data_IF_547017043630
#
_entry.id   IF_547017043630
#
_cell.length_a   1.000
_cell.length_b   1.000
_cell.length_c   1.000
_cell.angle_alpha   90.00
_cell.angle_beta   90.00
_cell.angle_gamma   90.00
#
_symmetry.space_group_name_H-M   'P 1'
#
loop_
_entity.id
_entity.type
_entity.pdbx_description
1 polymer ?
#
# COMPACT_ATOMS: atom_id res chain seq x y z
N UNK A 1 -4.09 -35.43 -8.40
CA UNK A 1 -3.69 -34.89 -7.08
C UNK A 1 -3.43 -33.28 -7.62
N UNK A 2 -4.54 -32.71 -7.35
CA UNK A 2 -4.24 -31.17 -7.90
C UNK A 2 -3.95 -30.42 -6.19
N UNK A 3 -2.59 -29.89 -6.49
CA UNK A 3 -2.19 -29.34 -5.73
C UNK A 3 -2.25 -27.80 -5.66
N UNK A 4 -3.33 -27.46 -4.47
CA UNK A 4 -3.96 -26.31 -4.38
C UNK A 4 -2.86 -25.16 -4.29
N UNK A 5 -2.58 -24.47 -5.20
CA UNK A 5 -1.30 -23.35 -5.28
C UNK A 5 -2.34 -22.33 -3.95
N UNK A 6 -1.46 -22.52 -2.70
CA UNK A 6 -2.39 -21.37 -1.63
C UNK A 6 -1.81 -19.91 -2.22
N UNK A 7 -2.63 -19.54 -2.52
CA UNK A 7 -2.86 -18.21 -2.72
C UNK A 7 -2.56 -17.53 -1.25
N UNK A 8 -1.74 -16.94 -0.91
CA UNK A 8 -1.09 -16.20 0.02
C UNK A 8 -2.13 -15.07 -0.15
N UNK A 9 -2.96 -14.91 0.94
CA UNK A 9 -3.65 -13.93 0.75
C UNK A 9 -3.37 -13.27 2.13
N UNK A 10 -3.15 -11.78 1.24
CA UNK A 10 -2.35 -10.67 1.94
C UNK A 10 -3.66 -9.58 2.35
N UNK A 11 -3.87 -9.94 3.64
CA UNK A 11 -5.05 -9.26 4.01
C UNK A 11 -4.34 -7.66 4.86
N UNK A 12 -4.47 -6.85 3.92
CA UNK A 12 -4.27 -5.12 4.63
C UNK A 12 -5.53 -4.82 5.51
N UNK A 13 -5.19 -5.34 6.55
CA UNK A 13 -6.23 -4.39 7.74
C UNK A 13 -5.88 -2.93 8.23
N UNK A 14 -6.57 -1.78 7.36
CA UNK A 14 -6.06 -0.74 8.09
C UNK A 14 -6.96 -0.33 9.41
N UNK A 15 -6.58 0.13 10.56
CA UNK A 15 -7.15 0.31 11.58
C UNK A 15 -7.18 1.98 11.48
N UNK A 16 -8.00 2.42 11.27
CA UNK A 16 -8.08 3.56 11.38
C UNK A 16 -9.23 4.53 12.45
N UNK A 17 -8.71 4.62 13.45
CA UNK A 17 -8.64 5.63 14.85
C UNK A 17 -8.94 6.52 14.42
N UNK A 18 -10.05 7.40 13.73
CA UNK A 18 -9.98 8.69 13.45
C UNK A 18 -10.65 9.47 14.83
N UNK A 19 -9.94 10.91 15.16
CA UNK A 19 -10.59 11.39 15.97
C UNK A 19 -11.29 12.25 15.70
N UNK A 20 -12.02 12.16 14.56
CA UNK A 20 -12.97 12.75 13.48
C UNK A 20 -14.43 11.96 13.36
N UNK A 21 -15.29 11.46 13.86
CA UNK A 21 -16.83 11.61 14.12
C UNK A 21 -17.34 12.41 14.90
N UNK A 22 -17.73 13.48 14.73
CA UNK A 22 -18.70 14.32 15.07
C UNK A 22 -20.15 13.86 14.55
N UNK A 23 -20.69 12.60 14.92
CA UNK A 23 -21.83 12.22 15.54
C UNK A 23 -22.09 10.77 15.98
N UNK A 24 -21.87 10.92 17.50
CA UNK A 24 -22.80 9.80 17.91
C UNK A 24 -22.33 10.38 19.47
N UNK A 25 -23.01 11.32 19.80
CA UNK A 25 -23.61 12.05 21.26
C UNK A 25 -23.67 10.75 22.22
N UNK A 26 -24.35 9.88 22.28
CA UNK A 26 -24.16 8.86 23.33
C UNK A 26 -23.26 7.96 23.59
N UNK A 27 -22.27 7.26 22.45
CA UNK A 27 -21.42 6.47 22.58
C UNK A 27 -19.95 7.33 23.28
N UNK A 28 -19.71 8.89 23.36
CA UNK A 28 -18.97 9.64 23.36
C UNK A 28 -18.98 9.73 24.99
N UNK A 29 -20.79 9.48 25.75
CA UNK A 29 -20.15 10.10 27.21
C UNK A 29 -19.31 8.91 27.70
N UNK A 30 -19.75 7.46 27.48
CA UNK A 30 -18.71 6.52 28.11
C UNK A 30 -17.86 6.24 27.65
N UNK A 31 -17.48 6.37 26.22
CA UNK A 31 -15.92 6.43 25.84
C UNK A 31 -15.05 7.20 26.11
N UNK A 32 -15.67 8.84 26.73
CA UNK A 32 -15.08 9.95 26.49
C UNK A 32 -14.17 9.40 27.46
N UNK A 33 -14.16 8.95 28.98
CA UNK A 33 -13.37 8.78 30.07
C UNK A 33 -12.22 8.15 29.92
N UNK A 34 -12.76 7.32 28.89
CA UNK A 34 -11.66 6.25 28.55
C UNK A 34 -10.55 6.04 27.46
N UNK A 35 -11.38 7.37 26.59
CA UNK A 35 -10.17 7.97 25.78
C UNK A 35 -8.74 8.51 25.92
N UNK A 36 -8.74 9.34 27.17
CA UNK A 36 -8.20 10.24 27.75
C UNK A 36 -6.88 9.01 28.57
N UNK A 37 -7.52 8.26 28.85
CA UNK A 37 -6.35 7.47 29.70
C UNK A 37 -5.21 5.97 28.72
N UNK A 38 -6.03 5.94 26.84
CA UNK A 38 -5.09 5.48 25.82
C UNK A 38 -3.99 6.35 25.24
N UNK A 39 -3.14 6.63 25.61
CA UNK A 39 -2.07 7.05 24.33
C UNK A 39 -1.72 6.32 23.53
N UNK A 40 -1.95 6.52 21.93
CA UNK A 40 -1.85 5.30 21.28
C UNK A 40 -0.63 6.25 20.49
N UNK A 41 0.56 5.19 19.91
CA UNK A 41 1.89 6.09 19.79
C UNK A 41 1.44 5.88 18.04
N UNK A 42 0.45 5.58 17.11
CA UNK A 42 0.06 5.71 16.17
C UNK A 42 -1.14 5.77 15.64
N UNK A 43 -1.57 6.55 15.07
CA UNK A 43 -2.96 6.62 14.31
C UNK A 43 -3.60 5.93 13.22
N UNK A 44 -2.56 5.08 12.81
CA UNK A 44 -2.81 4.33 11.14
C UNK A 44 -1.66 3.52 11.62
N UNK A 45 -2.24 1.86 11.86
CA UNK A 45 -1.11 1.16 11.66
C UNK A 45 -1.47 -0.19 10.58
N UNK A 46 -0.56 -0.01 9.72
CA UNK A 46 -0.77 -0.93 8.42
C UNK A 46 -0.18 -2.36 8.52
N UNK A 47 -0.72 -2.97 8.49
CA UNK A 47 0.09 -4.92 8.68
C UNK A 47 0.08 -5.21 6.79
N UNK A 48 1.37 -5.51 6.86
CA UNK A 48 1.50 -5.98 5.38
C UNK A 48 2.48 -5.00 4.26
N UNK A 49 3.75 -5.11 4.30
CA UNK A 49 5.20 -4.33 3.00
C UNK A 49 4.70 -4.49 1.70
N UNK A 50 3.20 -5.28 0.93
CA UNK A 50 2.75 -5.73 0.15
C UNK A 50 2.42 -4.52 -0.70
N UNK A 51 1.84 -4.46 -2.35
CA UNK A 51 2.34 -3.02 -3.34
C UNK A 51 1.19 -2.31 -2.36
N UNK A 52 -0.29 -2.77 -2.04
CA UNK A 52 -1.33 -2.00 -1.51
C UNK A 52 -1.17 -1.67 -0.03
N UNK A 53 -0.40 -2.37 0.61
CA UNK A 53 0.63 -1.92 2.41
C UNK A 53 1.76 -0.49 2.23
N UNK A 54 2.19 -0.45 0.99
CA UNK A 54 3.16 0.30 0.83
C UNK A 54 1.85 1.39 0.31
N UNK A 55 1.11 1.49 -0.41
CA UNK A 55 0.10 2.50 -0.65
C UNK A 55 -0.57 3.41 0.14
N UNK A 56 -1.12 2.27 1.01
CA UNK A 56 -1.95 3.06 2.23
C UNK A 56 -0.86 3.22 3.09
N UNK A 57 0.14 3.00 3.77
CA UNK A 57 1.15 3.60 4.39
C UNK A 57 1.69 5.22 4.24
N UNK A 58 1.78 4.90 2.88
CA UNK A 58 2.12 6.30 2.22
C UNK A 58 1.61 7.35 2.32
N UNK A 59 -0.36 6.96 2.41
CA UNK A 59 -0.89 7.79 2.01
C UNK A 59 -1.29 8.30 3.07
N UNK A 60 -1.51 7.28 4.12
CA UNK A 60 -2.38 7.81 5.46
C UNK A 60 -1.25 8.80 5.84
N UNK A 61 0.49 8.59 6.13
CA UNK A 61 1.88 9.40 6.25
C UNK A 61 1.45 10.87 5.86
N UNK A 62 1.43 11.04 4.70
CA UNK A 62 1.18 12.16 3.59
C UNK A 62 0.31 12.85 4.44
N UNK A 63 -1.28 12.21 4.32
CA UNK A 63 -2.19 12.81 5.07
C UNK A 63 -1.69 13.22 6.50
N UNK A 64 -1.07 13.40 6.92
CA UNK A 64 -0.76 13.58 8.30
C UNK A 64 -0.68 12.96 9.51
N UNK A 65 -1.03 11.76 9.16
CA UNK A 65 -1.69 10.54 10.37
C UNK A 65 -0.30 9.97 10.80
N UNK A 66 0.01 9.64 12.02
CA UNK A 66 1.15 9.05 12.77
C UNK A 66 0.79 7.84 12.14
N UNK A 67 1.89 7.03 11.57
CA UNK A 67 1.70 5.96 10.72
C UNK A 67 2.95 5.06 11.02
N UNK A 68 2.58 3.51 11.40
CA UNK A 68 2.85 2.46 11.36
C UNK A 68 3.06 1.27 10.02
N UNK A 69 3.98 1.08 9.15
CA UNK A 69 4.19 -0.05 8.83
C UNK A 69 4.36 -1.35 8.93
N UNK A 70 3.78 -2.08 9.43
CA UNK A 70 4.33 -3.46 10.12
C UNK A 70 5.22 -4.46 8.99
N UNK A 71 5.79 -5.23 8.45
CA UNK A 71 6.24 -6.24 7.37
C UNK A 71 7.07 -7.42 8.44
N UNK A 72 7.28 -8.42 7.73
CA UNK A 72 8.08 -9.45 8.05
C UNK A 72 9.11 -9.67 7.51
N UNK A 73 9.22 -8.57 6.49
CA UNK A 73 10.92 -8.27 6.08
C UNK A 73 11.13 -7.50 4.87
N UNK A 74 11.64 -6.41 5.70
CA UNK A 74 11.95 -5.20 5.44
C UNK A 74 12.62 -5.12 3.75
N UNK A 75 13.19 -6.10 3.52
CA UNK A 75 13.63 -6.59 1.89
C UNK A 75 13.47 -6.87 1.11
N UNK A 76 11.50 -7.21 1.11
CA UNK A 76 11.21 -7.41 0.30
C UNK A 76 9.34 -6.97 0.61
N UNK A 77 9.92 -5.32 1.04
CA UNK A 77 8.54 -4.13 0.82
C UNK A 77 8.37 -3.65 -0.53
N UNK A 78 7.14 -4.20 -1.18
CA UNK A 78 6.93 -3.79 -2.77
C UNK A 78 7.33 -5.05 -3.48
N UNK A 79 7.94 -6.08 -2.60
CA UNK A 79 8.30 -7.10 -4.02
C UNK A 79 7.10 -7.50 -5.27
N UNK A 80 7.87 -7.56 -6.10
CA UNK A 80 6.91 -8.51 -7.31
C UNK A 80 6.89 -9.93 -7.16
N UNK A 81 6.16 -10.54 -6.56
CA UNK A 81 6.31 -12.05 -6.52
C UNK A 81 5.62 -12.69 -7.56
N UNK A 82 5.78 -12.37 -8.56
CA UNK A 82 5.28 -12.94 -10.27
C UNK A 82 5.82 -12.27 -11.00
N UNK A 83 5.47 -12.09 -12.30
CA UNK A 83 5.79 -11.15 -13.33
C UNK A 83 6.52 -9.60 -13.29
N UNK A 84 7.82 -9.55 -13.23
CA UNK A 84 8.40 -7.93 -12.52
C UNK A 84 7.82 -6.78 -13.53
N UNK A 85 6.28 -6.73 -13.48
CA UNK A 85 5.59 -6.15 -14.38
C UNK A 85 4.50 -5.07 -13.81
N UNK A 86 4.06 -4.03 -13.74
CA UNK A 86 3.11 -2.61 -13.64
C UNK A 86 2.22 -2.81 -15.02
N UNK A 87 0.78 -3.01 -14.22
CA UNK A 87 -0.04 -2.48 -15.98
C UNK A 87 -0.24 -3.93 -16.20
N UNK A 88 -1.13 -3.49 -17.57
CA UNK A 88 -1.83 -4.10 -18.40
C UNK A 88 -3.83 -4.29 -17.95
N UNK A 89 -4.62 -5.10 -18.66
CA UNK A 89 -5.63 -5.17 -18.41
C UNK A 89 -6.11 -5.09 -16.92
N UNK A 90 -6.70 -4.64 -16.63
CA UNK A 90 -7.27 -4.24 -15.65
C UNK A 90 -6.09 -3.60 -14.46
N UNK A 91 -5.05 -3.64 -14.45
CA UNK A 91 -4.35 -3.47 -13.18
C UNK A 91 -3.57 -2.18 -14.04
N UNK A 92 -3.95 -2.12 -15.06
CA UNK A 92 -3.26 -0.32 -15.53
C UNK A 92 -4.18 0.36 -15.17
N UNK A 93 -5.47 0.30 -15.24
CA UNK A 93 -6.46 0.65 -15.17
C UNK A 93 -6.22 1.30 -13.29
N UNK A 94 -5.82 0.43 -12.52
CA UNK A 94 -6.15 0.87 -11.27
C UNK A 94 -4.46 1.50 -10.77
N UNK A 95 -3.56 1.18 -11.17
CA UNK A 95 -2.47 2.25 -11.09
C UNK A 95 -2.90 3.83 -11.87
N UNK A 96 -3.36 3.88 -12.89
CA UNK A 96 -3.27 5.42 -12.99
C UNK A 96 -4.57 6.11 -12.17
N UNK A 97 -5.82 5.43 -11.34
CA UNK A 97 -6.49 5.37 -10.77
C UNK A 97 -5.19 6.07 -9.37
N UNK A 98 -4.81 5.17 -8.81
CA UNK A 98 -3.96 5.14 -7.62
C UNK A 98 -3.54 6.48 -7.77
N UNK A 99 -2.26 6.76 -8.93
CA UNK A 99 -1.42 7.71 -9.28
C UNK A 99 -2.44 8.76 -9.36
N UNK A 100 -4.11 9.19 -9.90
CA UNK A 100 -4.42 10.37 -10.21
C UNK A 100 -5.01 10.82 -8.55
N UNK A 101 -4.73 9.69 -7.18
CA UNK A 101 -5.40 10.25 -6.25
C UNK A 101 -3.36 10.40 -5.56
N UNK A 102 -2.54 10.41 -5.98
CA UNK A 102 -1.04 11.02 -5.74
C UNK A 102 -0.29 9.43 -4.68
N UNK A 103 -0.96 8.33 -5.39
CA UNK A 103 -0.25 7.18 -5.62
C UNK A 103 1.34 6.95 -5.81
N UNK A 104 2.67 6.29 -5.47
CA UNK A 104 3.65 6.14 -5.59
C UNK A 104 3.49 4.97 -6.42
N UNK A 105 2.82 4.02 -6.61
CA UNK A 105 3.21 2.98 -7.65
C UNK A 105 3.66 3.65 -9.07
N UNK A 106 2.71 4.44 -9.70
CA UNK A 106 3.15 4.87 -11.04
C UNK A 106 4.95 5.31 -10.81
N UNK A 107 5.22 6.27 -10.25
CA UNK A 107 6.53 7.11 -10.08
C UNK A 107 7.64 5.87 -9.55
N UNK A 108 7.45 4.71 -8.77
CA UNK A 108 8.26 3.55 -8.77
C UNK A 108 8.23 3.26 -10.12
N UNK A 109 7.53 2.40 -10.23
CA UNK A 109 7.40 1.71 -11.64
C UNK A 109 8.35 2.64 -12.58
N UNK A 110 7.80 3.86 -12.98
CA UNK A 110 8.25 4.75 -14.09
C UNK A 110 9.98 4.80 -14.16
N UNK A 111 10.40 5.12 -12.44
CA UNK A 111 12.10 5.01 -12.27
C UNK A 111 12.54 3.52 -11.97
N UNK A 112 11.80 2.64 -12.37
CA UNK A 112 13.07 1.50 -12.30
C UNK A 112 12.30 0.35 -13.82
N UNK A 113 11.44 1.00 -14.55
CA UNK A 113 10.71 0.22 -15.90
C UNK A 113 12.05 0.62 -16.79
N UNK A 114 12.29 -1.12 -17.76
CA UNK A 114 13.00 -1.50 -17.99
C UNK A 114 12.60 -1.89 -19.76
N UNK A 115 11.33 -1.88 -19.55
CA UNK A 115 10.45 -1.90 -21.50
C UNK A 115 8.91 -1.63 -20.89
N UNK A 116 8.67 -0.45 -22.09
CA UNK A 116 7.08 -0.09 -21.80
C UNK A 116 6.22 -0.84 -23.12
N UNK A 117 5.11 -0.74 -22.15
CA UNK A 117 4.65 -1.43 -24.04
C UNK A 117 3.15 -1.09 -23.70
N UNK A 118 2.20 -0.82 -24.73
CA UNK A 118 0.63 -0.66 -25.21
C UNK A 118 0.51 -1.94 -25.69
N UNK A 119 -0.15 -2.42 -24.62
CA UNK A 119 -1.17 -3.57 -24.62
C UNK A 119 -2.85 -3.40 -25.51
N UNK A 120 -2.95 -4.60 -26.56
CA UNK A 120 -3.98 -3.95 -27.17
C UNK A 120 -4.34 -2.99 -28.37
N UNK A 121 -3.54 -2.33 -28.34
CA UNK A 121 -3.60 -1.46 -29.74
C UNK A 121 -4.91 -1.60 -30.80
N UNK A 122 -4.74 -2.93 -30.98
CA UNK A 122 -5.55 -3.36 -32.40
C UNK A 122 -7.06 -3.78 -31.99
N UNK A 123 -7.37 -3.52 -30.57
CA UNK A 123 -8.70 -3.33 -30.38
C UNK A 123 -9.34 -2.60 -30.01
N UNK A 124 -8.80 -1.12 -30.21
CA UNK A 124 -9.54 0.49 -29.85
C UNK A 124 -9.15 0.73 -28.47
N UNK A 125 -9.40 2.16 -28.80
CA UNK A 125 -8.77 3.17 -27.41
C UNK A 125 -9.03 2.27 -25.84
N UNK A 126 -10.70 1.82 -25.64
CA UNK A 126 -11.33 1.70 -24.52
C UNK A 126 -10.70 0.54 -23.89
N UNK A 127 -9.23 -0.57 -24.53
CA UNK A 127 -9.02 -1.50 -24.18
C UNK A 127 -7.58 -1.15 -23.99
N UNK A 128 -6.98 -0.26 -24.24
CA UNK A 128 -5.15 0.51 -24.07
C UNK A 128 -4.98 0.08 -23.23
N UNK A 129 -4.25 -0.48 -22.75
CA UNK A 129 -3.65 -1.29 -21.68
C UNK A 129 -2.21 -0.52 -21.30
N UNK A 130 -1.63 0.29 -21.13
CA UNK A 130 -0.05 0.39 -20.56
C UNK A 130 0.36 -0.52 -19.62
N UNK A 131 1.74 -1.35 -19.93
CA UNK A 131 2.11 -2.00 -18.99
C UNK A 131 3.92 -1.72 -19.31
N UNK A 132 4.27 -1.53 -18.14
CA UNK A 132 5.87 -1.54 -17.59
C UNK A 132 6.66 -2.92 -17.22
N UNK A 133 7.70 -3.26 -17.57
CA UNK A 133 8.44 -4.20 -17.27
C UNK A 133 9.21 -3.33 -16.46
N UNK A 134 9.74 -4.08 -14.94
CA UNK A 134 10.57 -3.10 -13.88
C UNK A 134 11.66 -4.15 -13.74
N UNK A 135 12.56 -3.54 -13.05
CA UNK A 135 13.61 -4.43 -12.51
C UNK A 135 13.26 -4.62 -11.35
N UNK A 136 13.02 -5.91 -10.82
CA UNK A 136 12.59 -6.52 -9.38
C UNK A 136 13.25 -5.60 -8.31
N UNK A 137 14.89 -5.46 -8.32
CA UNK A 137 15.52 -5.20 -7.02
C UNK A 137 15.43 -3.31 -7.31
N UNK A 138 15.58 -3.11 -8.47
CA UNK A 138 15.65 -1.58 -8.57
C UNK A 138 13.98 -0.82 -7.38
N UNK A 139 12.79 -1.73 -8.12
CA UNK A 139 11.71 -1.54 -7.77
C UNK A 139 11.55 -1.76 -6.16
N UNK A 140 12.52 -2.85 -5.73
CA UNK A 140 11.87 -2.81 -4.11
C UNK A 140 12.65 -1.77 -3.32
N UNK A 141 13.97 -1.26 -4.06
CA UNK A 141 14.58 0.01 -3.36
C UNK A 141 13.98 1.21 -3.33
N UNK A 142 13.11 1.24 -4.74
CA UNK A 142 12.82 2.60 -4.58
C UNK A 142 11.58 2.69 -3.95
N UNK A 143 10.67 1.89 -3.95
CA UNK A 143 9.93 1.53 -2.32
C UNK A 143 10.19 1.59 -1.13
N UNK A 144 11.58 1.43 -1.07
CA UNK A 144 11.94 1.39 0.30
C UNK A 144 12.33 3.10 0.45
N UNK A 145 13.26 3.35 -0.72
CA UNK A 145 13.90 4.71 -0.51
C UNK A 145 12.19 6.19 -0.11
N UNK A 146 11.24 5.86 -0.96
CA UNK A 146 9.88 6.90 -1.15
C UNK A 146 9.53 6.45 0.75
N UNK A 147 9.29 5.21 1.07
CA UNK A 147 9.06 4.89 2.66
C UNK A 147 9.50 5.48 3.57
N UNK A 148 11.23 5.51 3.67
CA UNK A 148 12.14 5.88 4.46
C UNK A 148 12.09 6.89 4.71
N UNK A 149 11.88 8.14 3.54
CA UNK A 149 12.16 9.58 3.02
C UNK A 149 10.71 10.15 3.72
N UNK A 150 9.62 9.03 3.68
CA UNK A 150 7.94 9.94 4.19
C UNK A 150 7.90 10.40 6.03
N UNK A 151 7.26 11.50 5.65
CA UNK A 151 7.23 12.06 7.19
C UNK A 151 5.87 10.96 7.58
N UNK A 152 6.23 11.16 9.06
CA UNK A 152 5.14 10.42 9.74
C UNK A 152 5.11 9.09 9.47
N UNK A 153 5.81 8.52 8.69
CA UNK A 153 5.82 6.77 8.75
C UNK A 153 7.31 6.18 9.58
N UNK A 154 6.58 5.35 10.30
CA UNK A 154 7.74 4.36 10.78
C UNK A 154 7.65 2.84 9.99
N UNK A 155 8.86 2.58 10.11
CA UNK A 155 8.53 1.10 9.70
C UNK A 155 9.34 0.24 10.15
N UNK A 156 8.16 -1.06 10.90
CA UNK A 156 8.83 -1.61 11.70
C UNK A 156 9.00 -3.30 11.12
N UNK A 157 10.05 -4.11 11.61
CA UNK A 157 9.94 -5.67 11.06
C UNK A 157 9.54 -6.24 12.17
N UNK A 158 8.62 -6.93 12.00
CA UNK A 158 7.95 -7.93 12.82
C UNK A 158 6.54 -8.51 12.20
N UNK A 159 6.15 -9.20 13.15
CA UNK A 159 5.04 -10.77 12.85
C UNK A 159 3.35 -9.71 13.53
N UNK A 160 2.65 -9.96 13.30
CA UNK A 160 1.62 -9.48 13.35
C UNK A 160 0.39 -11.08 13.86
N UNK A 161 0.65 -11.32 14.94
CA UNK A 161 -0.02 -12.53 15.24
C UNK A 161 -1.36 -12.71 15.78
N UNK A 162 -1.44 -11.48 16.48
CA UNK A 162 -3.51 -11.20 16.74
C UNK A 162 -3.34 -10.06 16.65
N UNK A 163 -4.98 -9.65 16.37
CA UNK A 163 -5.48 -8.29 16.74
C UNK A 163 -6.31 -7.76 17.95
#
# INVERSE_FOLDING_TARGET
MIEAQRMQKYYIFIIIQSKTIKKLDLISYFCGKYYNIMKFDYDVIVIGGGHAGCEAAAAAARMGARTCLITMDMNKIGQMSCNPAIGGIAKGQIVREIDALGGQTGIVTDATAIQFRMLNQGKGPAVWSPRAQCDRGKFIWKWREILDHTDNLDIWQDQADTL
#
